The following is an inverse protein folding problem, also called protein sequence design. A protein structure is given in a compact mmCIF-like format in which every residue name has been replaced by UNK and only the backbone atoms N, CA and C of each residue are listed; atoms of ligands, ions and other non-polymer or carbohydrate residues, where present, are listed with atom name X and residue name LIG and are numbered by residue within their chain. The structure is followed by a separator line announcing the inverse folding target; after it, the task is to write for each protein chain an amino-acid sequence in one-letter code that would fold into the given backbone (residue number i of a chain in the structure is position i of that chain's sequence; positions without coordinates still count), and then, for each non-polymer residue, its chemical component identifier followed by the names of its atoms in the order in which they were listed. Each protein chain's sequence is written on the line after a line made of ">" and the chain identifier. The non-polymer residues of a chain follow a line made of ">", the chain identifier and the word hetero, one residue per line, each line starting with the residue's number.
data_IF_021263099550
#
_entry.id   IF_021263099550
#
_cell.length_a   1.000
_cell.length_b   1.000
_cell.length_c   1.000
_cell.angle_alpha   90.00
_cell.angle_beta   90.00
_cell.angle_gamma   90.00
#
_symmetry.space_group_name_H-M   'P 1'
#
loop_
_entity.id
_entity.type
_entity.pdbx_description
1 polymer ?
#
# COMPACT_ATOMS: atom_id res chain seq x y z
N UNK A 1 -1.62 26.47 -17.86
CA UNK A 1 -2.26 26.95 -17.04
C UNK A 1 -3.24 26.19 -15.83
N UNK A 2 -4.18 25.67 -16.59
CA UNK A 2 -5.27 24.47 -16.02
C UNK A 2 -4.76 23.77 -15.00
N UNK A 3 -3.53 23.10 -15.41
CA UNK A 3 -3.07 21.67 -14.29
C UNK A 3 -2.76 22.73 -13.37
N UNK A 4 -2.23 24.16 -12.95
CA UNK A 4 -2.09 24.22 -11.71
C UNK A 4 -3.26 24.92 -11.10
N UNK A 5 -3.84 25.08 -11.77
CA UNK A 5 -5.38 25.27 -11.10
C UNK A 5 -6.03 24.29 -10.44
N UNK A 6 -5.69 22.80 -11.57
CA UNK A 6 -6.44 21.80 -10.54
C UNK A 6 -5.89 21.48 -9.35
N UNK A 7 -4.23 21.41 -9.60
CA UNK A 7 -3.55 21.35 -8.27
C UNK A 7 -3.90 21.94 -6.61
N UNK A 8 -3.89 23.36 -7.37
CA UNK A 8 -4.26 24.37 -6.33
C UNK A 8 -5.25 23.81 -5.87
N UNK A 9 -6.49 23.70 -6.48
CA UNK A 9 -8.24 23.33 -6.15
C UNK A 9 -8.07 22.21 -5.12
N UNK A 10 -7.12 20.93 -5.75
CA UNK A 10 -7.20 20.06 -4.98
C UNK A 10 -6.50 20.02 -3.50
N UNK A 11 -5.53 20.70 -3.41
CA UNK A 11 -4.49 20.84 -2.10
C UNK A 11 -5.58 21.84 -1.18
N UNK A 12 -6.25 22.79 -1.60
CA UNK A 12 -7.07 23.34 -1.14
C UNK A 12 -8.37 22.80 -0.56
N UNK A 13 -9.06 21.93 -0.95
CA UNK A 13 -10.01 20.95 -0.53
C UNK A 13 -9.45 19.95 0.31
N UNK A 14 -7.97 18.98 0.25
CA UNK A 14 -7.52 18.80 1.18
C UNK A 14 -7.58 19.53 3.05
N UNK A 15 -6.54 20.81 2.32
CA UNK A 15 -6.94 21.42 3.63
C UNK A 15 -7.93 21.78 4.56
N UNK A 16 -8.75 22.50 3.63
CA UNK A 16 -10.20 22.74 4.23
C UNK A 16 -11.09 21.45 4.49
N UNK A 17 -10.62 19.92 4.21
CA UNK A 17 -11.04 18.65 4.89
C UNK A 17 -10.49 18.12 6.15
N UNK A 18 -9.38 18.49 6.01
CA UNK A 18 -8.65 18.82 7.61
C UNK A 18 -8.86 19.30 8.10
N UNK A 19 -9.85 20.40 8.00
CA UNK A 19 -9.84 21.52 9.20
C UNK A 19 -11.02 21.26 9.65
N UNK A 20 -12.00 20.47 9.32
CA UNK A 20 -13.60 19.96 10.55
C UNK A 20 -13.28 19.15 11.86
N UNK A 21 -13.56 19.94 12.44
CA UNK A 21 -13.24 19.69 14.26
C UNK A 21 -14.45 18.93 14.23
N UNK A 22 -14.15 17.73 14.17
CA UNK A 22 -15.36 16.17 14.49
C UNK A 22 -15.61 16.56 16.21
N UNK A 23 -16.42 17.06 16.32
CA UNK A 23 -17.06 16.61 17.81
C UNK A 23 -17.69 15.59 18.42
N UNK A 24 -16.47 15.28 18.99
CA UNK A 24 -16.94 13.74 19.41
C UNK A 24 -17.52 13.75 20.69
N UNK A 25 -18.61 13.05 21.03
CA UNK A 25 -19.61 13.40 21.76
C UNK A 25 -18.36 11.84 22.77
N UNK A 26 -18.57 11.90 24.07
CA UNK A 26 -17.68 11.44 24.86
C UNK A 26 -17.81 9.64 25.20
N UNK A 27 -18.91 9.17 24.18
CA UNK A 27 -18.61 7.22 24.05
C UNK A 27 -18.76 7.26 22.39
N UNK A 28 -18.74 8.27 21.68
CA UNK A 28 -18.28 8.12 20.06
C UNK A 28 -17.29 8.25 19.20
N UNK A 29 -15.97 8.73 20.67
CA UNK A 29 -14.28 8.68 20.12
C UNK A 29 -13.85 7.11 19.62
N UNK A 30 -14.62 6.33 20.08
CA UNK A 30 -13.92 4.65 19.93
C UNK A 30 -14.83 4.41 18.49
N UNK A 31 -15.09 5.13 18.01
CA UNK A 31 -16.58 4.26 16.39
C UNK A 31 -15.14 5.20 15.36
N UNK A 32 -15.54 6.16 15.57
CA UNK A 32 -14.45 6.82 14.51
C UNK A 32 -13.03 6.12 14.17
N UNK A 33 -12.45 6.44 15.66
CA UNK A 33 -10.97 5.40 15.41
C UNK A 33 -11.41 3.64 14.86
N UNK A 34 -12.18 3.14 15.51
CA UNK A 34 -12.78 2.16 14.75
C UNK A 34 -12.68 1.65 12.90
N UNK A 35 -13.76 2.94 12.66
CA UNK A 35 -13.81 3.19 11.17
C UNK A 35 -12.34 3.43 10.47
N UNK A 36 -11.35 3.99 11.24
CA UNK A 36 -9.94 3.93 11.00
C UNK A 36 -9.43 3.32 10.68
N UNK A 37 -8.94 1.96 12.13
CA UNK A 37 -8.95 1.05 12.36
C UNK A 37 -8.98 -0.05 10.67
N UNK A 38 -10.62 0.25 10.89
CA UNK A 38 -11.08 -0.87 9.60
C UNK A 38 -10.47 -0.42 8.28
N UNK A 39 -10.57 0.79 8.20
CA UNK A 39 -9.73 1.23 6.74
C UNK A 39 -8.10 0.98 6.59
N UNK A 40 -7.79 1.03 7.37
CA UNK A 40 -6.18 0.67 7.35
C UNK A 40 -5.87 -0.89 7.97
N UNK A 41 -6.86 -2.07 7.93
CA UNK A 41 -7.00 -2.98 7.75
C UNK A 41 -7.29 -3.78 6.60
N UNK A 42 -8.11 -3.02 5.60
CA UNK A 42 -8.77 -2.77 4.52
C UNK A 42 -7.57 -2.28 3.28
N UNK A 43 -6.65 -1.38 3.63
CA UNK A 43 -5.91 -1.00 2.76
C UNK A 43 -4.63 -2.06 2.94
N UNK A 44 -4.29 -2.54 3.96
CA UNK A 44 -3.08 -3.44 3.67
C UNK A 44 -3.48 -4.72 3.37
N UNK A 45 -4.84 -4.96 3.35
CA UNK A 45 -4.89 -6.27 2.95
C UNK A 45 -5.06 -5.70 1.44
N UNK A 46 -5.44 -4.82 0.91
CA UNK A 46 -5.12 -4.71 -0.76
C UNK A 46 -3.95 -4.87 -0.96
N UNK A 47 -2.86 -3.73 -0.12
CA UNK A 47 -1.81 -4.14 -0.73
C UNK A 47 -0.72 -5.35 -0.47
N UNK A 48 -0.97 -6.10 0.34
CA UNK A 48 -0.93 -7.39 0.58
C UNK A 48 -1.45 -8.64 -0.84
N UNK A 49 -2.63 -8.44 -1.17
CA UNK A 49 -3.06 -8.97 -2.57
C UNK A 49 -2.61 -8.40 -3.58
N UNK A 50 -1.92 -7.07 -3.41
CA UNK A 50 -1.26 -6.96 -4.84
C UNK A 50 0.56 -7.47 -4.80
N UNK A 51 0.75 -7.41 -3.37
CA UNK A 51 2.33 -8.03 -3.19
C UNK A 51 2.25 -9.91 -3.43
N UNK A 52 0.52 -10.73 -3.79
CA UNK A 52 0.93 -11.61 -3.75
C UNK A 52 0.89 -12.08 -5.56
N UNK A 53 0.14 -10.68 -6.00
CA UNK A 53 0.40 -11.07 -7.51
C UNK A 53 1.23 -11.03 -8.00
N UNK A 54 2.38 -9.96 -7.50
CA UNK A 54 3.73 -9.59 -7.87
C UNK A 54 4.67 -10.80 -7.41
N UNK A 55 4.25 -11.32 -6.28
CA UNK A 55 5.10 -13.02 -6.29
C UNK A 55 4.79 -14.29 -6.95
N UNK A 56 3.60 -13.90 -7.19
CA UNK A 56 3.70 -15.03 -8.19
C UNK A 56 3.77 -14.87 -9.65
N UNK A 57 3.68 -13.08 -10.06
CA UNK A 57 4.40 -13.63 -11.22
C UNK A 57 5.40 -13.54 -11.15
N UNK A 58 6.50 -13.15 -10.59
CA UNK A 58 7.99 -13.14 -10.32
C UNK A 58 8.57 -14.36 -10.09
N UNK A 59 7.35 -15.30 -9.27
CA UNK A 59 8.26 -16.42 -9.21
C UNK A 59 8.04 -17.47 -10.91
N UNK A 60 6.66 -17.12 -11.93
CA UNK A 60 6.18 -17.40 -12.41
C UNK A 60 7.35 -17.21 -14.14
N UNK A 61 7.92 -15.66 -14.05
CA UNK A 61 9.10 -15.65 -14.52
C UNK A 61 10.67 -16.16 -14.17
N UNK A 62 10.84 -16.13 -13.01
CA UNK A 62 12.05 -17.25 -12.79
C UNK A 62 11.72 -18.38 -12.78
N UNK A 63 10.84 -19.21 -12.78
CA UNK A 63 10.82 -20.73 -13.83
C UNK A 63 10.83 -20.88 -14.49
N UNK A 64 10.34 -20.03 -15.45
CA UNK A 64 10.76 -19.64 -17.21
C UNK A 64 12.28 -19.70 -17.37
N UNK A 65 12.65 -18.49 -16.73
CA UNK A 65 14.44 -18.78 -16.82
C UNK A 65 15.40 -19.58 -16.25
N UNK A 66 14.49 -20.46 -15.55
CA UNK A 66 15.48 -22.26 -15.50
C UNK A 66 15.71 -22.61 -16.86
N UNK A 67 15.00 -22.72 -17.56
CA UNK A 67 14.90 -23.83 -18.84
C UNK A 67 15.40 -22.54 -19.48
N UNK A 68 15.10 -21.77 -19.66
CA UNK A 68 15.64 -20.80 -20.97
C UNK A 68 17.26 -20.31 -20.70
N UNK A 69 17.85 -20.75 -19.48
CA UNK A 69 19.24 -20.64 -19.20
C UNK A 69 19.12 -18.90 -19.26
N UNK A 70 18.48 -18.32 -18.82
CA UNK A 70 18.59 -16.67 -19.21
C UNK A 70 18.86 -16.04 -17.68
N UNK A 71 19.94 -15.63 -17.47
CA UNK A 71 20.26 -14.63 -16.23
C UNK A 71 19.57 -13.48 -15.59
N UNK A 72 18.93 -13.07 -16.95
CA UNK A 72 18.07 -11.59 -16.78
C UNK A 72 16.46 -11.96 -16.55
N UNK A 73 16.33 -12.88 -16.89
CA UNK A 73 15.00 -12.98 -16.52
C UNK A 73 15.17 -13.67 -15.01
N UNK A 74 16.13 -14.52 -14.81
CA UNK A 74 16.29 -14.66 -13.52
C UNK A 74 16.34 -13.67 -12.17
N UNK A 75 17.27 -12.61 -12.86
CA UNK A 75 17.41 -11.67 -12.48
C UNK A 75 15.76 -10.54 -12.02
N UNK A 76 14.96 -10.20 -13.00
CA UNK A 76 14.18 -9.62 -13.20
C UNK A 76 12.50 -10.74 -12.60
N UNK A 77 12.89 -12.18 -12.68
CA UNK A 77 11.36 -12.74 -11.85
C UNK A 77 11.99 -12.62 -10.50
N UNK A 78 13.67 -12.80 -10.14
CA UNK A 78 13.74 -12.83 -8.13
C UNK A 78 13.49 -11.03 -8.03
N UNK A 79 13.71 -10.44 -8.52
CA UNK A 79 13.32 -9.06 -8.13
C UNK A 79 11.58 -9.00 -7.69
N UNK A 80 10.96 -9.10 -9.27
CA UNK A 80 9.62 -9.05 -8.72
C UNK A 80 8.80 -9.80 -7.55
N UNK A 81 9.72 -11.16 -7.05
CA UNK A 81 9.64 -11.93 -5.72
C UNK A 81 9.78 -11.26 -4.75
N UNK A 82 10.88 -10.32 -4.63
CA UNK A 82 11.39 -9.81 -3.28
C UNK A 82 10.22 -8.34 -3.14
N UNK A 83 10.18 -7.88 -4.36
CA UNK A 83 9.32 -6.48 -4.06
C UNK A 83 7.59 -7.36 -3.74
N UNK A 84 7.54 -8.31 -4.15
CA UNK A 84 5.99 -9.28 -4.01
C UNK A 84 5.85 -9.04 -2.31
N UNK A 85 7.15 -9.58 -1.69
CA UNK A 85 7.64 -10.30 -0.54
C UNK A 85 7.20 -8.81 0.32
N UNK A 86 7.87 -8.33 0.21
CA UNK A 86 8.00 -6.72 1.11
C UNK A 86 6.45 -5.84 0.77
N UNK A 87 6.09 -5.65 0.20
CA UNK A 87 4.40 -5.58 0.12
C UNK A 87 3.60 -6.65 0.64
N UNK A 88 4.00 -8.01 0.75
CA UNK A 88 3.22 -8.68 1.63
C UNK A 88 3.30 -8.29 3.37
N UNK A 89 4.53 -8.22 3.70
CA UNK A 89 4.97 -8.09 4.63
C UNK A 89 4.62 -6.25 5.63
N UNK A 90 3.83 -5.66 4.25
CA UNK A 90 4.24 -3.92 4.46
C UNK A 90 3.93 -3.74 5.76
N UNK A 91 2.50 -4.12 6.38
CA UNK A 91 1.91 -3.83 7.85
C UNK A 91 3.06 -4.32 8.95
N UNK A 92 3.40 -5.78 8.99
CA UNK A 92 4.18 -6.29 10.11
C UNK A 92 5.65 -5.67 10.11
N UNK A 93 5.98 -5.52 8.40
CA UNK A 93 7.22 -4.30 8.89
C UNK A 93 7.22 -3.25 9.42
N UNK A 94 5.93 -2.39 9.43
CA UNK A 94 6.18 -0.88 10.15
C UNK A 94 5.43 -1.07 11.44
N UNK A 95 5.11 -2.51 11.97
CA UNK A 95 4.79 -2.96 13.14
C UNK A 95 6.45 -2.77 13.72
N UNK A 96 7.23 -3.42 12.82
CA UNK A 96 8.67 -4.48 13.66
C UNK A 96 9.33 -2.75 13.53
N UNK A 97 9.17 -2.16 13.00
CA UNK A 97 9.80 -0.57 13.39
C UNK A 97 9.34 0.61 14.46
N UNK A 98 7.92 0.08 15.08
CA UNK A 98 7.91 1.16 15.58
C UNK A 98 6.75 2.38 15.07
N UNK A 99 6.34 2.29 13.71
CA UNK A 99 5.65 3.58 13.16
C UNK A 99 4.46 2.90 12.88
N UNK A 100 3.75 1.95 13.34
CA UNK A 100 2.18 1.97 13.95
C UNK A 100 1.93 2.29 15.17
#
# INVERSE_FOLDING_TARGET
>A
MKKKIVTIITAMVMIFASAVTVFAEDNAGNEVISAIDNLDTMIFGIIRAIGIGFAAWGILNFASSISSHDSGQRMIGFTNVAAGLIAIFAKEILKGIGAM
#
